data_IF_369550002839
#
_entry.id   IF_369550002839
#
_cell.length_a   1.000
_cell.length_b   1.000
_cell.length_c   1.000
_cell.angle_alpha   90.00
_cell.angle_beta   90.00
_cell.angle_gamma   90.00
#
_symmetry.space_group_name_H-M   'P 1'
#
loop_
_entity.id
_entity.type
_entity.pdbx_description
1 polymer ?
#
# COMPACT_ATOMS: atom_id res chain seq x y z
N UNK A 1 -1.70 3.65 5.75
CA UNK A 1 -2.02 2.59 5.12
C UNK A 1 -0.82 1.56 4.71
N UNK A 2 -0.39 0.29 5.18
CA UNK A 2 1.10 -0.19 4.98
C UNK A 2 0.37 -1.82 4.11
N UNK A 3 1.43 -1.35 2.79
CA UNK A 3 1.22 -3.22 2.85
C UNK A 3 2.33 -3.73 2.68
N UNK A 4 2.82 -5.45 2.76
CA UNK A 4 3.74 -6.23 2.96
C UNK A 4 3.32 -7.41 2.31
N UNK A 5 4.48 -7.72 1.15
CA UNK A 5 4.57 -9.19 0.69
C UNK A 5 5.44 -9.81 1.30
N UNK A 6 5.01 -11.51 1.35
CA UNK A 6 6.30 -12.10 2.26
C UNK A 6 7.02 -12.52 1.24
N UNK A 7 8.41 -12.51 1.40
CA UNK A 7 9.60 -12.66 0.87
C UNK A 7 9.87 -14.81 0.68
N UNK A 8 8.89 -14.78 1.44
CA UNK A 8 9.08 -16.71 1.70
C UNK A 8 8.01 -17.21 1.44
N UNK A 9 6.68 -16.63 0.95
CA UNK A 9 5.54 -17.58 0.90
C UNK A 9 4.51 -16.38 0.01
N UNK A 10 5.02 -17.67 -1.38
CA UNK A 10 4.18 -16.81 -2.58
C UNK A 10 2.66 -16.79 -2.28
N UNK A 11 2.45 -15.39 -3.15
CA UNK A 11 0.56 -15.31 -3.09
C UNK A 11 0.36 -14.83 -1.75
N UNK A 12 0.94 -14.53 -0.64
CA UNK A 12 1.10 -14.33 0.69
C UNK A 12 1.58 -12.68 0.82
N UNK A 13 0.89 -12.00 1.68
CA UNK A 13 1.15 -10.46 2.31
C UNK A 13 -0.33 -10.42 3.33
N UNK A 14 0.06 -8.77 3.40
CA UNK A 14 -1.02 -8.64 4.08
C UNK A 14 -1.18 -6.86 3.68
N UNK A 15 -2.58 -6.54 3.93
CA UNK A 15 -2.57 -4.75 4.06
C UNK A 15 -2.98 -4.19 5.74
N UNK A 16 -2.51 -3.45 5.84
CA UNK A 16 -2.44 -2.69 7.60
C UNK A 16 -3.25 -1.60 7.31
N UNK A 17 -4.38 -1.12 8.22
CA UNK A 17 -4.55 0.04 8.45
C UNK A 17 -4.98 0.32 9.76
N UNK A 18 -4.25 1.58 9.93
CA UNK A 18 -3.92 2.16 11.11
C UNK A 18 -3.81 3.51 11.25
N UNK A 19 -4.32 3.87 12.42
CA UNK A 19 -4.86 5.40 13.15
C UNK A 19 -4.94 5.49 14.35
N UNK A 20 -4.16 6.78 15.21
CA UNK A 20 -4.23 6.80 16.43
C UNK A 20 -5.35 8.05 16.67
N UNK A 21 -6.68 7.23 17.84
CA UNK A 21 -7.30 8.32 17.90
C UNK A 21 -7.61 8.50 19.18
N UNK A 22 -8.82 9.07 19.94
CA UNK A 22 -9.31 9.58 21.04
C UNK A 22 -10.31 7.62 21.85
N UNK A 23 -10.32 7.52 22.97
CA UNK A 23 -11.11 6.02 23.24
C UNK A 23 -12.23 5.89 22.65
N UNK A 24 -13.04 7.07 22.93
CA UNK A 24 -14.39 7.26 22.05
C UNK A 24 -14.66 6.99 20.48
N UNK A 25 -13.99 7.58 20.05
CA UNK A 25 -13.90 7.17 18.32
C UNK A 25 -13.05 5.56 17.87
N UNK A 26 -13.03 4.88 19.00
CA UNK A 26 -12.27 3.69 18.33
C UNK A 26 -13.09 2.56 17.36
N UNK A 27 -14.46 2.52 17.97
CA UNK A 27 -15.26 2.28 17.17
C UNK A 27 -15.92 2.81 16.03
N UNK A 28 -15.89 4.02 15.68
CA UNK A 28 -15.85 4.97 14.93
C UNK A 28 -15.03 4.55 13.60
N UNK A 29 -13.58 4.87 14.08
CA UNK A 29 -12.67 4.19 13.17
C UNK A 29 -12.07 3.56 12.60
N UNK A 30 -12.82 1.85 13.18
CA UNK A 30 -13.01 0.58 12.59
C UNK A 30 -14.21 0.47 11.43
N UNK A 31 -15.04 1.28 11.80
CA UNK A 31 -16.30 0.87 10.67
C UNK A 31 -15.82 2.09 9.84
N UNK A 32 -15.42 3.12 10.14
CA UNK A 32 -14.38 4.00 8.40
C UNK A 32 -13.76 3.14 7.84
N UNK A 33 -12.76 2.38 8.15
CA UNK A 33 -12.05 1.18 7.67
C UNK A 33 -13.04 0.71 6.72
N UNK A 34 -13.70 -0.41 7.83
CA UNK A 34 -14.79 -1.63 6.83
C UNK A 34 -15.46 -0.63 5.61
N UNK A 35 -16.11 0.73 6.04
CA UNK A 35 -16.95 1.46 4.96
C UNK A 35 -16.08 1.78 3.88
N UNK A 36 -14.61 2.38 4.11
CA UNK A 36 -13.85 2.81 3.40
C UNK A 36 -13.68 1.67 2.06
N UNK A 37 -13.14 0.45 2.47
CA UNK A 37 -12.49 -0.44 1.71
C UNK A 37 -14.34 -1.32 1.05
N UNK A 38 -15.02 -0.56 1.10
CA UNK A 38 -16.79 -1.38 0.81
C UNK A 38 -16.48 -0.02 -0.44
N UNK A 39 -16.04 0.83 -0.01
CA UNK A 39 -16.75 1.97 -1.20
C UNK A 39 -15.51 2.17 -2.32
N UNK A 40 -14.47 1.67 -1.94
CA UNK A 40 -13.56 0.96 -2.85
C UNK A 40 -13.74 -0.32 -3.43
N UNK A 41 -14.54 -1.14 -3.38
CA UNK A 41 -14.71 -1.87 -4.14
C UNK A 41 -16.31 -2.09 -4.80
N UNK A 42 -17.54 -0.66 -4.28
CA UNK A 42 -18.36 -0.44 -5.00
C UNK A 42 -18.17 0.67 -5.96
N UNK A 43 -17.41 1.63 -6.02
CA UNK A 43 -17.70 3.23 -6.32
C UNK A 43 -16.20 3.00 -7.36
N UNK A 44 -15.11 2.47 -6.98
CA UNK A 44 -14.02 2.60 -7.09
C UNK A 44 -13.27 3.88 -7.14
N UNK A 45 -11.94 4.47 -7.74
CA UNK A 45 -11.10 5.41 -7.83
C UNK A 45 -11.78 6.68 -9.42
N UNK A 46 -11.33 7.46 -8.94
CA UNK A 46 -11.41 8.27 -10.25
C UNK A 46 -10.30 8.39 -10.94
N UNK A 47 -9.89 8.48 -12.37
CA UNK A 47 -8.72 8.58 -13.10
C UNK A 47 -7.94 9.95 -12.58
N UNK A 48 -8.55 11.20 -11.56
CA UNK A 48 -8.03 12.08 -11.52
C UNK A 48 -7.24 11.89 -9.70
N UNK A 49 -7.91 10.73 -8.89
CA UNK A 49 -7.71 10.38 -7.50
C UNK A 49 -6.54 9.43 -8.26
N UNK A 50 -6.13 8.72 -9.21
CA UNK A 50 -5.35 8.00 -9.49
C UNK A 50 -4.12 8.34 -9.82
N UNK A 51 -3.82 9.45 -10.92
CA UNK A 51 -3.53 10.52 -11.19
C UNK A 51 -2.48 11.09 -10.01
N UNK A 52 -3.37 11.35 -9.46
CA UNK A 52 -3.18 12.54 -7.86
C UNK A 52 -2.01 11.76 -7.05
N UNK A 53 -2.68 10.60 -6.79
CA UNK A 53 -2.00 9.05 -6.26
C UNK A 53 -0.30 8.55 -6.77
N UNK A 54 -0.39 8.71 -8.21
CA UNK A 54 1.00 8.02 -8.47
C UNK A 54 1.72 8.90 -8.41
N UNK A 55 1.64 10.29 -8.96
CA UNK A 55 2.56 11.38 -9.54
C UNK A 55 3.60 11.55 -8.24
N UNK A 56 3.15 11.81 -6.51
CA UNK A 56 4.64 11.71 -6.23
C UNK A 56 5.02 10.95 -6.07
N UNK A 57 4.48 9.02 -6.17
CA UNK A 57 5.30 8.04 -6.23
C UNK A 57 6.72 7.93 -7.26
N UNK A 58 6.10 8.38 -8.58
CA UNK A 58 6.76 8.46 -9.78
C UNK A 58 7.84 9.46 -9.20
N UNK A 59 7.53 10.73 -9.15
CA UNK A 59 8.23 11.83 -8.92
C UNK A 59 9.50 11.44 -7.94
N UNK A 60 9.11 10.81 -6.86
CA UNK A 60 10.18 10.75 -5.95
C UNK A 60 11.56 9.43 -5.63
N UNK A 61 10.80 8.56 -7.41
CA UNK A 61 11.47 7.61 -7.69
C UNK A 61 13.04 8.57 -8.34
N UNK A 62 12.08 8.98 -9.50
CA UNK A 62 12.97 10.10 -10.08
C UNK A 62 14.11 10.65 -9.15
N UNK A 63 13.91 11.55 -8.09
CA UNK A 63 14.40 12.00 -7.17
C UNK A 63 15.91 10.96 -6.41
N UNK A 64 15.14 10.06 -6.47
CA UNK A 64 16.11 8.84 -5.81
C UNK A 64 17.17 8.75 -6.59
N UNK A 65 17.05 8.35 -7.71
CA UNK A 65 18.10 8.48 -8.70
C UNK A 65 19.28 9.17 -8.83
N UNK A 66 19.06 10.12 -8.17
CA UNK A 66 19.86 11.73 -8.16
C UNK A 66 20.96 11.15 -6.31
N UNK A 67 20.39 10.14 -6.02
CA UNK A 67 21.36 10.19 -4.60
C UNK A 67 22.28 8.43 -4.81
N UNK A 68 23.24 8.94 -4.06
CA UNK A 68 24.23 7.78 -4.55
C UNK A 68 23.60 6.40 -3.11
N UNK A 69 23.34 6.83 -1.72
CA UNK A 69 22.80 5.87 -1.31
C UNK A 69 21.76 5.12 -1.75
N UNK A 70 20.67 6.01 -2.35
CA UNK A 70 19.72 4.86 -3.37
C UNK A 70 20.74 3.92 -4.26
N UNK A 71 21.35 4.05 -4.79
CA UNK A 71 22.20 3.16 -5.98
C UNK A 71 23.03 2.03 -4.67
N UNK A 72 23.81 2.51 -3.69
CA UNK A 72 24.47 1.46 -2.95
C UNK A 72 23.05 0.39 -1.68
N UNK A 73 22.06 0.91 -1.72
CA UNK A 73 21.03 0.31 -1.15
C UNK A 73 20.75 -0.83 -1.79
N UNK A 74 20.31 -0.23 -3.68
CA UNK A 74 20.08 -1.36 -4.38
C UNK A 74 20.95 -2.53 -4.58
N UNK A 75 22.14 -2.02 -4.73
CA UNK A 75 23.68 -3.04 -5.14
C UNK A 75 23.62 -3.43 -4.15
N UNK A 76 23.62 -3.53 -3.16
CA UNK A 76 23.63 -4.40 -1.58
C UNK A 76 22.62 -5.44 -1.45
N UNK A 77 21.65 -5.18 -2.03
CA UNK A 77 20.18 -6.54 -2.23
C UNK A 77 20.30 -7.38 -3.60
N UNK A 78 21.30 -6.93 -4.60
CA UNK A 78 21.22 -7.47 -5.89
C UNK A 78 22.04 -8.86 -5.95
N UNK A 79 22.63 -9.25 -5.08
CA UNK A 79 22.97 -10.65 -4.70
C UNK A 79 21.39 -11.94 -4.40
N UNK A 80 20.68 -11.31 -3.51
CA UNK A 80 19.73 -11.87 -2.83
C UNK A 80 18.06 -11.71 -3.06
N UNK A 81 18.16 -10.51 -3.29
CA UNK A 81 16.74 -10.15 -4.87
C UNK A 81 16.99 -9.54 -5.89
N UNK A 82 17.46 -10.45 -7.00
CA UNK A 82 18.05 -9.69 -7.99
C UNK A 82 16.88 -9.19 -8.91
N UNK A 83 16.05 -9.54 -8.51
CA UNK A 83 14.19 -9.15 -9.06
C UNK A 83 14.49 -7.90 -8.26
N UNK A 84 15.06 -7.14 -7.55
CA UNK A 84 14.46 -5.81 -7.14
C UNK A 84 15.29 -4.96 -8.25
N UNK A 85 15.97 -5.36 -8.22
CA UNK A 85 16.83 -4.50 -9.49
C UNK A 85 16.25 -4.35 -11.27
N UNK A 86 15.52 -5.47 -11.43
CA UNK A 86 14.46 -5.36 -12.38
C UNK A 86 13.51 -4.82 -12.47
N UNK A 87 12.59 -4.47 -11.37
CA UNK A 87 11.70 -4.26 -10.27
C UNK A 87 11.50 -2.99 -10.66
N UNK A 88 13.12 -2.08 -10.20
CA UNK A 88 13.43 -1.08 -9.95
C UNK A 88 13.41 -0.39 -11.46
N UNK A 89 13.94 -1.12 -12.51
CA UNK A 89 14.18 -0.42 -13.88
C UNK A 89 12.73 -0.35 -14.94
N UNK A 90 12.01 -1.22 -14.05
CA UNK A 90 10.09 -1.31 -14.56
C UNK A 90 9.52 -0.03 -13.96
N UNK A 91 9.58 0.30 -12.37
CA UNK A 91 8.88 0.70 -11.69
C UNK A 91 7.64 1.95 -12.53
N UNK A 92 8.53 2.97 -12.93
CA UNK A 92 7.49 3.93 -13.79
C UNK A 92 6.65 3.33 -14.58
N UNK A 93 7.47 2.66 -15.53
CA UNK A 93 6.45 2.03 -16.61
C UNK A 93 5.17 1.33 -16.31
N UNK A 94 5.55 0.54 -14.86
CA UNK A 94 4.17 -0.26 -14.53
C UNK A 94 3.44 0.26 -13.75
N UNK A 95 3.94 1.50 -13.16
CA UNK A 95 2.85 2.59 -11.80
C UNK A 95 1.98 3.43 -12.96
N UNK A 96 2.89 3.82 -14.22
CA UNK A 96 1.72 4.41 -15.12
C UNK A 96 0.75 3.54 -15.94
N UNK A 97 1.00 2.09 -15.59
CA UNK A 97 -0.01 1.34 -16.74
C UNK A 97 -1.63 1.11 -15.58
N UNK A 98 -1.31 1.48 -14.74
CA UNK A 98 -2.00 0.65 -13.57
C UNK A 98 -3.57 1.82 -13.68
N UNK A 99 -4.78 1.23 -14.69
CA UNK A 99 -5.89 1.54 -14.49
C UNK A 99 -6.70 1.89 -13.37
N UNK A 100 -7.77 2.43 -13.70
CA UNK A 100 -8.99 2.67 -12.55
C UNK A 100 -9.47 1.20 -12.13
N UNK A 101 -9.88 0.36 -13.52
CA UNK A 101 -10.37 -1.03 -13.56
C UNK A 101 -9.18 -1.94 -12.92
N UNK A 102 -8.33 -1.64 -13.11
CA UNK A 102 -7.11 -2.39 -12.18
C UNK A 102 -6.88 -2.53 -10.81
N UNK A 103 -7.05 -1.43 -9.85
CA UNK A 103 -7.36 -1.14 -9.07
C UNK A 103 -8.85 -1.44 -8.43
N UNK A 104 -9.47 -1.50 -9.42
CA UNK A 104 -10.93 -2.12 -8.91
C UNK A 104 -10.84 -3.58 -8.66
N UNK A 105 -10.36 -4.02 -9.86
CA UNK A 105 -10.17 -5.40 -9.12
C UNK A 105 -9.62 -6.06 -8.46
N UNK A 106 -8.08 -5.29 -7.92
CA UNK A 106 -8.02 -5.51 -6.62
C UNK A 106 -8.84 -5.32 -5.62
N UNK A 107 -9.06 -4.25 -5.33
CA UNK A 107 -9.95 -3.79 -4.07
C UNK A 107 -11.22 -4.52 -3.89
N UNK A 108 -11.74 -5.43 -5.21
CA UNK A 108 -12.62 -6.87 -4.90
C UNK A 108 -12.00 -7.86 -4.84
N UNK A 109 -10.75 -8.30 -4.56
CA UNK A 109 -9.83 -9.26 -4.12
C UNK A 109 -10.04 -9.30 -2.15
N UNK A 110 -10.35 -7.86 -1.64
CA UNK A 110 -10.25 -7.14 -0.39
C UNK A 110 -11.27 -8.28 0.74
N UNK A 111 -10.83 -9.17 1.84
CA UNK A 111 -12.10 -9.85 1.96
C UNK A 111 -12.58 -9.16 3.64
N UNK A 112 -13.58 -8.29 3.32
CA UNK A 112 -13.69 -7.33 4.62
C UNK A 112 -14.18 -8.19 5.79
N UNK A 113 -14.84 -9.06 5.84
CA UNK A 113 -15.37 -9.97 6.89
C UNK A 113 -13.88 -11.03 7.07
N UNK A 114 -12.97 -10.98 6.85
CA UNK A 114 -11.64 -11.44 7.49
C UNK A 114 -10.61 -10.58 7.94
N UNK A 115 -11.71 -9.09 7.69
CA UNK A 115 -10.26 -8.33 8.44
C UNK A 115 -9.95 -8.07 10.13
N UNK A 116 -8.96 -8.29 10.45
CA UNK A 116 -8.26 -8.77 11.96
C UNK A 116 -8.45 -7.36 13.02
N UNK A 117 -9.21 -6.60 13.41
CA UNK A 117 -8.85 -5.88 14.65
C UNK A 117 -8.12 -5.88 15.43
N UNK A 118 -6.85 -4.97 15.63
CA UNK A 118 -6.74 -4.66 16.61
C UNK A 118 -6.40 -3.62 17.55
N UNK A 119 -6.92 -3.32 18.63
CA UNK A 119 -6.99 -2.28 19.31
C UNK A 119 -6.11 -2.00 20.69
N UNK A 120 -5.10 -0.97 20.93
CA UNK A 120 -4.61 -1.12 21.93
C UNK A 120 -4.95 0.54 22.74
N UNK A 121 -5.59 0.44 23.83
CA UNK A 121 -5.91 0.93 24.73
C UNK A 121 -4.71 1.46 26.29
N UNK A 122 -5.60 2.37 26.82
CA UNK A 122 -3.90 3.10 27.58
C UNK A 122 -4.94 2.32 28.95
N UNK A 123 -4.32 1.64 30.15
CA UNK A 123 -4.85 0.95 30.99
C UNK A 123 -4.80 2.45 32.07
N UNK A 124 -6.14 2.30 32.48
CA UNK A 124 -6.54 2.95 33.58
C UNK A 124 -5.93 3.08 34.63
N UNK A 125 -4.96 4.15 35.29
CA UNK A 125 -4.73 4.24 36.18
C UNK A 125 -5.29 4.46 37.40
#
# INVERSE_FOLDING_TARGET
MDSSQSLLYKDYGYLNLNSNTTIENVDVVLNIYKQLVKDLQEKGVTQDELVRAVTPMTDRVEQSYESNGFWFGLMAQASSYPENLANEANFEAYARQVSVEDIQKLANRIDVLSMIEVRVLPTTK
#
